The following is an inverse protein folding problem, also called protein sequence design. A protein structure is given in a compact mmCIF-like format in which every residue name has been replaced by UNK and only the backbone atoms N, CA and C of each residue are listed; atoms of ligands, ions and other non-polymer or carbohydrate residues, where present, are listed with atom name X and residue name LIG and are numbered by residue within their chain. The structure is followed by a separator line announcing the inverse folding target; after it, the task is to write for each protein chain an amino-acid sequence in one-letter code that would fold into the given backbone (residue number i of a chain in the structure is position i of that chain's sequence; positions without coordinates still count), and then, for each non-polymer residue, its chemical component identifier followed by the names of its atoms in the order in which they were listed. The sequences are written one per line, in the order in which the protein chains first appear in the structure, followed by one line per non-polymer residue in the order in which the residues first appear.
data_IF_756414177437
#
_entry.id   IF_756414177437
#
_cell.length_a   1.000
_cell.length_b   1.000
_cell.length_c   1.000
_cell.angle_alpha   90.00
_cell.angle_beta   90.00
_cell.angle_gamma   90.00
#
_symmetry.space_group_name_H-M   'P 1'
#
loop_
_entity.id
_entity.type
_entity.pdbx_description
1 polymer ?
#
# COMPACT_ATOMS: atom_id res chain seq x y z
N UNK A 1 -16.10 20.57 25.36
CA UNK A 1 -15.89 19.30 25.57
C UNK A 1 -16.91 18.40 24.25
N UNK A 2 -15.99 17.88 23.41
CA UNK A 2 -16.97 17.25 22.52
C UNK A 2 -18.23 16.25 22.83
N UNK A 3 -18.91 16.24 22.90
CA UNK A 3 -20.21 15.10 22.83
C UNK A 3 -19.63 13.33 22.51
N UNK A 4 -19.87 12.57 23.36
CA UNK A 4 -19.60 11.04 22.74
C UNK A 4 -19.99 11.02 21.65
N UNK A 5 -21.77 11.43 21.15
CA UNK A 5 -22.07 11.16 20.16
C UNK A 5 -21.36 12.09 19.02
N UNK A 6 -20.74 13.16 19.29
CA UNK A 6 -20.20 13.62 18.32
C UNK A 6 -18.73 12.90 17.88
N UNK A 7 -17.81 12.50 18.88
CA UNK A 7 -16.87 11.44 18.93
C UNK A 7 -16.96 10.72 17.68
N UNK A 8 -18.01 9.55 18.09
CA UNK A 8 -18.83 8.15 17.49
C UNK A 8 -18.87 8.75 15.70
N UNK A 9 -19.60 9.77 15.59
CA UNK A 9 -19.91 10.61 14.40
C UNK A 9 -18.94 11.01 13.22
N UNK A 10 -17.63 11.60 14.37
CA UNK A 10 -16.72 11.72 13.51
C UNK A 10 -15.70 10.59 13.48
N UNK A 11 -15.59 9.78 14.11
CA UNK A 11 -15.12 8.39 13.86
C UNK A 11 -15.54 7.83 12.56
N UNK A 12 -16.80 7.59 12.45
CA UNK A 12 -17.43 6.67 11.32
C UNK A 12 -17.38 7.57 10.28
N UNK A 13 -17.26 9.21 9.98
CA UNK A 13 -16.89 10.42 8.97
C UNK A 13 -15.57 10.27 8.77
N UNK A 14 -14.80 9.83 9.50
CA UNK A 14 -13.21 9.30 8.95
C UNK A 14 -13.22 8.28 8.35
N UNK A 15 -13.81 6.95 8.63
CA UNK A 15 -13.55 5.66 8.15
C UNK A 15 -14.02 6.31 6.79
N UNK A 16 -14.16 5.16 5.46
CA UNK A 16 -13.79 4.92 4.34
C UNK A 16 -15.46 4.46 3.87
N UNK A 17 -16.04 4.38 5.13
CA UNK A 17 -17.41 3.72 5.18
C UNK A 17 -18.60 4.80 3.59
N UNK A 18 -18.94 3.54 3.13
CA UNK A 18 -19.58 3.96 2.17
C UNK A 18 -21.39 4.83 2.66
N UNK A 19 -22.21 4.86 2.41
CA UNK A 19 -23.77 4.93 2.98
C UNK A 19 -24.40 3.75 2.98
N UNK A 20 -24.23 3.02 1.82
CA UNK A 20 -24.82 1.89 2.00
C UNK A 20 -23.85 1.08 3.44
N UNK A 21 -22.67 0.63 3.57
CA UNK A 21 -22.20 -0.08 4.67
C UNK A 21 -22.81 0.46 5.64
N UNK A 22 -22.91 2.07 6.11
CA UNK A 22 -23.32 2.81 6.93
C UNK A 22 -25.13 2.41 7.58
N UNK A 23 -25.87 2.11 6.46
CA UNK A 23 -26.70 1.82 6.76
C UNK A 23 -27.53 -0.06 6.65
N UNK A 24 -26.90 -0.98 6.27
CA UNK A 24 -26.18 -2.20 6.62
C UNK A 24 -25.94 -2.19 8.14
N UNK A 25 -24.97 -1.30 8.65
CA UNK A 25 -25.07 -1.25 10.12
C UNK A 25 -25.34 -1.05 10.95
N UNK A 26 -26.93 -0.08 10.21
CA UNK A 26 -27.64 0.71 11.42
C UNK A 26 -28.57 -0.55 11.18
N UNK A 27 -29.04 -1.19 10.19
CA UNK A 27 -29.78 -2.20 10.11
C UNK A 27 -29.53 -3.69 11.08
N UNK A 28 -28.27 -3.80 10.93
CA UNK A 28 -27.48 -4.94 11.90
C UNK A 28 -28.05 -4.63 13.25
N UNK A 29 -28.04 -3.38 13.50
CA UNK A 29 -27.77 -2.62 15.06
C UNK A 29 -29.09 -2.81 15.65
N UNK A 30 -30.45 -2.69 14.66
CA UNK A 30 -32.08 -2.19 15.52
C UNK A 30 -32.14 -3.98 15.21
N UNK A 31 -31.39 -5.38 14.70
CA UNK A 31 -31.97 -6.50 14.72
C UNK A 31 -31.22 -7.43 15.61
N UNK A 32 -29.44 -7.00 16.46
CA UNK A 32 -29.00 -7.14 17.02
C UNK A 32 -29.06 -6.99 18.65
N UNK A 33 -29.28 -5.84 18.57
CA UNK A 33 -29.51 -5.08 20.01
C UNK A 33 -27.98 -4.16 19.88
N UNK A 34 -28.31 -3.69 21.08
CA UNK A 34 -26.85 -2.76 21.88
C UNK A 34 -25.81 -3.61 22.75
N UNK A 35 -26.75 -4.45 23.16
CA UNK A 35 -25.39 -5.54 23.56
C UNK A 35 -24.17 -6.49 22.76
N UNK A 36 -25.21 -7.00 21.44
CA UNK A 36 -24.28 -7.45 20.82
C UNK A 36 -23.77 -6.26 19.81
N UNK A 37 -23.91 -5.10 20.11
CA UNK A 37 -22.03 -4.26 19.57
C UNK A 37 -21.17 -4.52 20.61
N UNK A 38 -21.69 -4.43 21.81
CA UNK A 38 -20.56 -4.73 22.74
C UNK A 38 -19.40 -5.43 22.59
N UNK A 39 -20.66 -6.63 22.40
CA UNK A 39 -19.92 -7.80 22.23
C UNK A 39 -18.96 -8.08 21.47
N UNK A 40 -18.93 -7.28 20.14
CA UNK A 40 -18.60 -7.23 18.81
C UNK A 40 -17.00 -6.21 18.91
N UNK A 41 -17.52 -5.66 19.96
CA UNK A 41 -16.42 -4.45 20.11
C UNK A 41 -15.13 -5.14 21.08
N UNK A 42 -15.64 -6.15 22.28
CA UNK A 42 -14.74 -6.70 23.01
C UNK A 42 -14.25 -8.35 22.07
N UNK A 43 -14.87 -8.68 21.49
CA UNK A 43 -14.26 -9.74 20.72
C UNK A 43 -13.32 -8.80 19.24
N UNK A 44 -13.54 -8.03 18.90
CA UNK A 44 -12.41 -7.20 18.05
C UNK A 44 -11.41 -6.42 18.47
N UNK A 45 -11.29 -6.14 20.11
CA UNK A 45 -10.70 -5.96 20.93
C UNK A 45 -9.69 -7.19 21.29
N UNK A 46 -9.98 -8.28 21.92
CA UNK A 46 -8.91 -9.13 22.19
C UNK A 46 -8.76 -9.59 20.56
N UNK A 47 -8.93 -9.82 19.71
CA UNK A 47 -8.55 -10.22 18.43
C UNK A 47 -7.34 -9.29 17.65
N UNK A 48 -7.20 -7.49 18.18
CA UNK A 48 -6.58 -6.89 18.05
C UNK A 48 -5.28 -7.36 19.05
N UNK A 49 -5.52 -7.73 19.94
CA UNK A 49 -4.77 -7.82 21.46
C UNK A 49 -3.59 -9.06 20.98
N UNK A 50 -4.51 -10.47 20.36
CA UNK A 50 -4.13 -11.49 19.88
C UNK A 50 -3.20 -11.48 19.19
N UNK A 51 -2.84 -10.45 18.02
CA UNK A 51 -2.65 -10.33 16.70
C UNK A 51 -1.51 -9.82 17.11
N UNK A 52 -0.82 -8.68 18.07
CA UNK A 52 0.11 -8.01 18.50
C UNK A 52 1.20 -8.49 18.61
N UNK A 53 2.44 -8.77 18.04
CA UNK A 53 3.45 -9.06 17.80
C UNK A 53 4.28 -8.45 19.38
N UNK A 54 4.47 -9.42 20.57
CA UNK A 54 5.63 -8.96 21.89
C UNK A 54 7.09 -8.71 21.01
N UNK A 55 6.73 -7.34 20.74
CA UNK A 55 8.29 -6.04 20.17
C UNK A 55 8.33 -5.30 21.14
N UNK A 56 9.28 -5.62 21.96
CA UNK A 56 9.78 -4.63 23.20
C UNK A 56 9.83 -3.31 23.01
N UNK A 57 9.55 -2.49 23.96
CA UNK A 57 10.32 -1.00 23.55
C UNK A 57 9.75 -0.18 23.25
N UNK A 58 9.48 0.49 23.50
CA UNK A 58 9.07 2.54 23.11
C UNK A 58 8.90 2.90 22.15
N UNK A 59 8.00 3.50 20.72
CA UNK A 59 7.57 4.95 21.55
C UNK A 59 6.88 5.49 21.47
N UNK A 60 6.21 5.93 22.42
CA UNK A 60 4.87 6.96 22.47
C UNK A 60 5.55 8.28 21.90
N UNK A 61 4.95 8.91 20.94
CA UNK A 61 4.43 9.71 20.26
C UNK A 61 4.03 10.26 18.88
N UNK A 62 2.65 9.94 18.29
CA UNK A 62 2.49 11.51 17.22
C UNK A 62 1.91 10.50 16.12
N UNK A 63 0.81 11.00 15.55
CA UNK A 63 0.15 10.97 14.44
C UNK A 63 -0.37 9.37 14.09
N UNK A 64 -1.45 8.89 14.31
CA UNK A 64 -1.68 7.59 13.39
C UNK A 64 -2.35 7.89 12.25
N UNK A 65 -1.92 7.85 11.34
CA UNK A 65 -2.10 7.27 9.95
C UNK A 65 -2.68 6.37 9.73
N UNK A 66 -4.17 5.95 8.56
CA UNK A 66 -5.03 5.02 8.50
C UNK A 66 -4.42 3.73 8.40
N UNK A 67 -4.67 2.60 9.60
CA UNK A 67 -4.05 1.17 9.04
C UNK A 67 -4.42 0.36 8.20
N UNK A 68 -4.09 0.23 7.23
CA UNK A 68 -4.24 -0.30 5.76
C UNK A 68 -4.02 -2.02 6.61
N UNK A 69 -5.05 -3.12 6.48
CA UNK A 69 -4.58 -4.17 6.41
C UNK A 69 -3.56 -5.05 6.54
N UNK A 70 -2.88 -5.57 7.24
CA UNK A 70 -1.46 -5.76 7.29
C UNK A 70 -1.12 -7.05 5.69
N UNK A 71 -0.96 -5.88 4.76
CA UNK A 71 -0.20 -5.84 3.53
C UNK A 71 1.29 -6.71 3.55
N UNK A 72 0.81 -8.14 2.99
CA UNK A 72 2.45 -9.01 3.71
C UNK A 72 3.59 -8.20 2.17
N UNK A 73 4.66 -8.49 2.07
CA UNK A 73 5.30 -7.87 2.04
C UNK A 73 5.23 -7.37 0.44
N UNK A 74 4.64 -8.24 -0.36
CA UNK A 74 4.67 -8.02 -1.37
C UNK A 74 3.19 -6.98 -2.00
N UNK A 75 2.22 -7.18 -0.79
CA UNK A 75 1.42 -5.50 -0.96
C UNK A 75 2.52 -4.21 -0.60
N UNK A 76 2.99 -4.04 0.41
CA UNK A 76 3.78 -3.00 0.57
C UNK A 76 4.66 -2.55 -0.71
N UNK A 77 5.28 -3.76 -1.29
CA UNK A 77 6.01 -3.18 -2.80
C UNK A 77 5.18 -3.19 -3.65
N UNK A 78 4.60 -3.52 -3.91
CA UNK A 78 2.98 -3.19 -4.83
C UNK A 78 2.67 -1.55 -4.70
N UNK A 79 2.36 -1.21 -3.55
CA UNK A 79 1.90 0.16 -3.12
C UNK A 79 3.09 1.19 -3.51
N UNK A 80 3.94 0.98 -3.07
CA UNK A 80 5.99 1.65 -3.26
C UNK A 80 5.91 1.74 -5.04
N UNK A 81 5.65 0.59 -5.58
CA UNK A 81 5.73 0.49 -7.31
C UNK A 81 4.44 1.59 -7.72
N UNK A 82 3.13 1.70 -7.44
CA UNK A 82 2.41 2.29 -7.81
C UNK A 82 2.57 3.69 -7.49
N UNK A 83 3.13 4.34 -5.98
CA UNK A 83 3.03 5.52 -6.15
C UNK A 83 4.65 5.84 -6.67
N UNK A 84 5.55 5.18 -7.23
CA UNK A 84 6.47 5.99 -7.86
C UNK A 84 6.21 6.15 -9.03
N UNK A 85 5.70 5.02 -10.29
CA UNK A 85 4.78 5.32 -11.06
C UNK A 85 3.96 6.10 -11.60
N UNK A 86 2.67 5.92 -11.31
CA UNK A 86 1.81 6.65 -11.56
C UNK A 86 1.64 8.16 -10.56
N UNK A 87 1.94 8.33 -9.23
CA UNK A 87 1.74 9.23 -8.33
C UNK A 87 2.72 10.41 -9.13
N UNK A 88 4.43 10.04 -8.93
CA UNK A 88 5.68 10.77 -8.67
C UNK A 88 5.82 10.65 -10.28
N UNK A 89 6.07 9.68 -11.18
CA UNK A 89 6.55 10.19 -12.40
C UNK A 89 4.77 10.06 -13.64
N UNK A 90 3.68 10.53 -12.91
CA UNK A 90 2.79 10.42 -13.59
C UNK A 90 2.60 9.79 -15.05
N UNK A 91 2.57 8.59 -15.31
CA UNK A 91 2.61 7.64 -15.78
C UNK A 91 0.99 7.27 -15.76
N UNK A 92 0.48 6.97 -16.92
CA UNK A 92 -0.80 6.41 -17.23
C UNK A 92 -0.34 4.95 -16.73
N UNK A 93 -1.25 3.93 -16.37
CA UNK A 93 -1.08 2.47 -15.90
C UNK A 93 -0.59 1.48 -16.77
N UNK A 94 -0.78 1.76 -18.59
CA UNK A 94 -0.69 1.39 -19.59
C UNK A 94 0.73 1.54 -19.82
N UNK A 95 1.30 2.28 -19.53
CA UNK A 95 2.32 3.21 -20.14
C UNK A 95 3.58 3.01 -19.16
N UNK A 96 3.24 2.32 -17.78
CA UNK A 96 3.88 2.22 -16.71
C UNK A 96 3.82 0.65 -16.98
N UNK A 97 3.11 -0.31 -16.61
CA UNK A 97 3.43 -1.60 -17.11
C UNK A 97 4.24 -1.56 -18.05
N UNK A 98 4.09 -0.93 -19.08
CA UNK A 98 5.08 -1.75 -20.97
C UNK A 98 6.55 -0.96 -20.35
N UNK A 99 6.72 0.18 -19.91
CA UNK A 99 7.75 0.80 -19.62
C UNK A 99 8.57 0.08 -18.70
N UNK A 100 7.50 -0.59 -17.50
CA UNK A 100 8.12 -1.39 -16.59
C UNK A 100 9.03 -2.71 -17.38
N UNK A 101 7.89 -3.39 -18.71
CA UNK A 101 7.93 -4.75 -18.78
C UNK A 101 9.65 -4.80 -19.19
N UNK A 102 9.58 -4.15 -20.26
CA UNK A 102 10.82 -3.21 -21.27
C UNK A 102 12.07 -3.18 -20.55
N UNK A 103 11.97 -2.64 -18.88
CA UNK A 103 12.91 -2.75 -18.26
C UNK A 103 13.09 -4.09 -17.27
N UNK A 104 12.41 -4.96 -17.36
CA UNK A 104 12.72 -6.02 -16.81
C UNK A 104 13.01 -7.11 -17.48
N UNK A 105 12.38 -7.16 -18.91
CA UNK A 105 12.97 -7.88 -20.11
C UNK A 105 14.44 -7.31 -20.21
N UNK A 106 14.76 -6.32 -20.55
CA UNK A 106 16.55 -5.95 -20.64
C UNK A 106 17.11 -6.63 -19.77
N UNK A 107 17.06 -6.18 -18.03
CA UNK A 107 17.90 -6.94 -17.27
C UNK A 107 17.94 -8.20 -16.96
N UNK A 108 16.50 -9.18 -17.05
CA UNK A 108 16.35 -10.15 -17.02
C UNK A 108 16.52 -11.24 -17.83
N UNK A 109 16.08 -10.62 -19.33
CA UNK A 109 15.92 -11.63 -20.47
C UNK A 109 15.01 -12.30 -20.78
N UNK A 110 15.30 -13.23 -21.54
CA UNK A 110 14.16 -14.23 -21.53
C UNK A 110 13.51 -15.32 -20.63
N UNK A 111 14.92 -15.16 -19.28
CA UNK A 111 15.15 -15.76 -17.97
C UNK A 111 13.66 -15.47 -17.02
N UNK A 112 12.90 -14.39 -17.58
CA UNK A 112 12.04 -13.68 -16.54
C UNK A 112 10.95 -14.04 -17.37
N UNK A 113 10.02 -14.50 -17.11
CA UNK A 113 8.58 -15.12 -18.04
C UNK A 113 7.75 -13.42 -17.37
N UNK A 114 7.96 -12.33 -17.74
CA UNK A 114 7.50 -11.37 -17.25
C UNK A 114 5.55 -11.16 -17.96
N UNK A 115 4.52 -11.23 -16.95
CA UNK A 115 3.49 -11.54 -17.62
C UNK A 115 3.25 -10.12 -18.50
N UNK A 116 2.58 -10.24 -19.99
CA UNK A 116 1.79 -9.40 -20.02
C UNK A 116 0.57 -8.59 -19.37
N UNK A 117 0.57 -6.90 -19.72
CA UNK A 117 -0.48 -6.40 -19.10
C UNK A 117 -1.53 -6.57 -19.88
N UNK A 118 -2.51 -7.03 -20.03
CA UNK A 118 -3.82 -6.75 -20.26
C UNK A 118 -4.96 -5.89 -19.27
N UNK A 119 -6.01 -6.50 -19.94
CA UNK A 119 -7.48 -5.95 -19.09
C UNK A 119 -7.40 -5.97 -17.77
N UNK A 120 -6.90 -6.28 -16.59
CA UNK A 120 -6.64 -6.38 -15.44
C UNK A 120 -5.71 -4.80 -14.82
N UNK A 121 -6.78 -4.94 -13.31
CA UNK A 121 -5.94 -3.84 -12.39
C UNK A 121 -4.37 -4.12 -12.51
N UNK A 122 -3.85 -2.78 -12.16
CA UNK A 122 -1.94 -2.52 -12.31
C UNK A 122 -1.91 -3.49 -11.18
N UNK A 123 -2.30 -2.76 -9.70
CA UNK A 123 -1.84 -3.84 -8.66
C UNK A 123 -1.67 -5.60 -8.97
N UNK A 124 -3.10 -5.90 -9.85
CA UNK A 124 -2.82 -7.46 -10.21
C UNK A 124 -1.42 -8.02 -10.87
N UNK A 125 -1.29 -7.63 -11.80
CA UNK A 125 -0.69 -7.54 -12.56
C UNK A 125 0.81 -7.36 -12.23
N UNK A 126 1.26 -6.25 -11.34
CA UNK A 126 2.59 -6.30 -10.53
C UNK A 126 2.33 -7.59 -9.46
N UNK A 127 1.24 -8.18 -8.58
CA UNK A 127 1.56 -9.46 -8.10
C UNK A 127 1.94 -10.60 -8.76
N UNK A 128 1.70 -10.64 -10.25
CA UNK A 128 2.05 -11.78 -11.00
C UNK A 128 3.67 -10.96 -11.35
N UNK A 129 4.01 -9.99 -11.35
CA UNK A 129 5.75 -10.00 -11.59
C UNK A 129 6.43 -10.13 -10.59
N UNK A 130 5.73 -10.08 -9.46
CA UNK A 130 6.40 -10.75 -7.94
C UNK A 130 6.44 -12.22 -7.86
N UNK A 131 5.87 -12.59 -9.13
CA UNK A 131 6.12 -14.56 -8.72
C UNK A 131 7.27 -14.69 -9.27
N UNK A 132 7.50 -14.18 -10.38
CA UNK A 132 8.80 -13.70 -11.41
C UNK A 132 9.96 -13.37 -10.95
N UNK A 133 9.89 -12.15 -10.03
CA UNK A 133 10.66 -11.16 -9.89
C UNK A 133 10.77 -10.91 -8.41
N UNK A 134 11.88 -11.22 -7.89
CA UNK A 134 12.08 -10.93 -5.98
C UNK A 134 11.93 -9.19 -6.00
N UNK A 135 10.83 -9.06 -4.66
CA UNK A 135 10.34 -7.36 -4.27
C UNK A 135 11.26 -6.78 -4.42
N UNK A 136 12.81 -6.99 -3.93
CA UNK A 136 13.87 -5.80 -4.01
C UNK A 136 14.46 -5.50 -5.02
N UNK A 137 14.21 -6.86 -5.95
CA UNK A 137 14.84 -6.51 -7.47
C UNK A 137 13.83 -5.62 -7.91
N UNK A 138 12.67 -5.73 -8.23
CA UNK A 138 11.67 -5.19 -8.59
C UNK A 138 11.61 -3.60 -8.55
N UNK A 139 11.93 -3.55 -7.30
CA UNK A 139 11.99 -2.10 -6.58
C UNK A 139 13.16 -0.97 -7.25
N UNK A 140 14.25 -1.73 -6.81
CA UNK A 140 15.45 -1.43 -8.22
C UNK A 140 15.33 -0.90 -9.40
N UNK A 141 14.51 -1.66 -9.76
CA UNK A 141 14.50 -1.16 -11.62
C UNK A 141 13.44 0.08 -11.56
N UNK A 142 12.25 -0.18 -10.96
CA UNK A 142 11.65 1.14 -10.60
C UNK A 142 12.27 2.24 -10.11
N UNK A 143 12.88 2.10 -9.27
CA UNK A 143 13.53 2.87 -9.13
C UNK A 143 14.55 3.81 -9.51
N UNK A 144 15.23 2.95 -10.30
CA UNK A 144 15.80 3.64 -11.93
C UNK A 144 14.90 4.30 -12.82
N UNK A 145 13.89 3.62 -12.95
CA UNK A 145 12.94 4.17 -14.27
C UNK A 145 12.20 5.30 -13.77
N UNK A 146 11.77 5.96 -12.66
CA UNK A 146 11.43 6.70 -11.84
C UNK A 146 12.50 8.07 -11.87
N UNK A 147 13.73 7.43 -12.02
CA UNK A 147 14.83 8.71 -11.78
C UNK A 147 14.60 9.18 -13.42
N UNK A 148 14.95 8.19 -13.99
CA UNK A 148 15.30 9.08 -15.84
C UNK A 148 14.35 9.56 -16.04
N UNK A 149 12.56 9.01 -15.51
CA UNK A 149 11.44 9.65 -16.22
C UNK A 149 11.47 11.78 -15.72
N UNK A 150 11.74 11.18 -13.80
CA UNK A 150 11.51 12.47 -12.92
C UNK A 150 12.87 13.81 -13.37
N UNK A 151 14.28 13.02 -13.38
CA UNK A 151 15.11 14.00 -13.73
C UNK A 151 16.00 13.59 -15.48
N UNK A 152 15.14 13.13 -16.12
CA UNK A 152 15.38 13.33 -17.66
C UNK A 152 16.68 12.84 -17.92
N UNK A 153 17.27 11.78 -17.58
CA UNK A 153 18.26 11.01 -18.10
C UNK A 153 19.42 11.72 -17.46
N UNK A 154 19.48 12.72 -16.76
CA UNK A 154 20.24 13.42 -16.02
C UNK A 154 20.95 12.18 -14.59
N UNK A 155 21.92 11.43 -15.07
CA UNK A 155 22.46 10.16 -14.04
C UNK A 155 22.51 11.37 -12.74
N UNK A 156 21.71 10.90 -12.19
CA UNK A 156 21.94 11.02 -10.54
C UNK A 156 23.44 9.48 -10.49
N UNK A 157 24.58 10.31 -10.81
CA UNK A 157 25.75 10.12 -10.55
C UNK A 157 25.68 10.55 -8.41
N UNK A 158 25.22 9.19 -8.06
CA UNK A 158 24.98 9.36 -6.66
C UNK A 158 26.07 9.25 -6.07
N UNK A 159 26.98 9.78 -5.54
CA UNK A 159 27.97 10.39 -4.64
C UNK A 159 29.58 10.05 -5.51
N UNK A 160 29.81 11.33 -6.54
CA UNK A 160 31.13 11.61 -6.34
C UNK A 160 31.65 11.74 -4.79
N UNK A 161 31.81 10.31 -4.50
CA UNK A 161 32.78 10.70 -3.27
C UNK A 161 33.90 11.86 -3.80
N UNK A 162 34.08 12.80 -3.07
CA UNK A 162 35.26 13.97 -2.67
C UNK A 162 36.35 12.78 -1.66
N UNK A 163 36.59 12.49 -2.60
CA UNK A 163 38.50 11.84 -2.03
C UNK A 163 39.13 13.21 -1.73
N UNK A 164 38.73 13.93 -0.66
CA UNK A 164 39.90 14.93 -0.69
C UNK A 164 41.33 14.62 0.02
N UNK A 165 42.15 15.44 -0.23
CA UNK A 165 43.63 14.84 -0.45
C UNK A 165 44.33 14.84 1.35
#
# INVERSE_FOLDING_TARGET
MADSISRVCLILAASDLSLSELRAFTKWLDEAGTAALGAAIEDIREAADATRPQKAGRYRAGRTQPSYAASGPADETIRKVENMLLNEARLGKVKAAAQLSDRLNEQYGDAANIPDYRKVAFATWLRRVLEEVPPSELLHVVIKLRNELVHGGKGTSDWALRSDR
#
